data_IF_306075757035
#
_entry.id   IF_306075757035
#
_cell.length_a   1.000
_cell.length_b   1.000
_cell.length_c   1.000
_cell.angle_alpha   90.00
_cell.angle_beta   90.00
_cell.angle_gamma   90.00
#
_symmetry.space_group_name_H-M   'P 1'
#
loop_
_entity.id
_entity.type
_entity.pdbx_description
1 polymer ?
#
# COMPACT_ATOMS: atom_id res chain seq x y z
N UNK A 1 -16.76 10.37 -13.16
CA UNK A 1 -16.55 11.34 -12.60
C UNK A 1 -15.20 10.82 -12.29
N UNK A 2 -14.60 11.48 -11.22
CA UNK A 2 -13.84 12.06 -10.38
C UNK A 2 -13.24 10.73 -10.02
N UNK A 3 -13.99 9.85 -9.63
CA UNK A 3 -13.19 8.66 -9.06
C UNK A 3 -12.29 7.99 -10.20
N UNK A 4 -11.96 8.08 -11.41
CA UNK A 4 -11.40 7.20 -12.21
C UNK A 4 -9.78 8.02 -11.59
N UNK A 5 -10.16 8.86 -11.73
CA UNK A 5 -8.26 9.56 -11.63
C UNK A 5 -7.92 9.23 -10.38
N UNK A 6 -8.62 8.89 -9.21
CA UNK A 6 -8.79 8.49 -7.88
C UNK A 6 -8.34 6.90 -7.80
N UNK A 7 -8.66 6.50 -8.91
CA UNK A 7 -8.62 5.37 -9.24
C UNK A 7 -7.20 4.74 -9.43
N UNK A 8 -6.57 5.97 -10.52
CA UNK A 8 -5.43 5.53 -10.85
C UNK A 8 -4.06 5.80 -10.03
N UNK A 9 -4.57 6.44 -9.13
CA UNK A 9 -3.58 7.13 -8.21
C UNK A 9 -3.83 6.00 -6.91
N UNK A 10 -4.48 5.15 -6.33
CA UNK A 10 -4.60 3.87 -5.80
C UNK A 10 -3.97 3.25 -6.16
N UNK A 11 -4.50 2.86 -7.22
CA UNK A 11 -3.50 1.64 -7.55
C UNK A 11 -1.81 1.93 -7.90
N UNK A 12 -1.70 3.25 -8.30
CA UNK A 12 -0.14 2.73 -8.15
C UNK A 12 0.72 3.30 -6.79
N UNK A 13 -0.10 3.65 -6.04
CA UNK A 13 0.22 3.82 -4.88
C UNK A 13 0.31 2.23 -3.93
N UNK A 14 -1.05 1.61 -4.08
CA UNK A 14 -0.59 -0.33 -4.30
C UNK A 14 0.63 -0.65 -4.53
N UNK A 15 0.90 -0.17 -5.85
CA UNK A 15 1.81 -1.01 -6.15
C UNK A 15 3.30 -0.20 -5.72
N UNK A 16 3.11 0.71 -5.14
CA UNK A 16 4.81 1.34 -4.50
C UNK A 16 4.98 0.91 -3.03
N UNK A 17 3.59 0.50 -2.79
CA UNK A 17 3.71 0.20 -1.03
C UNK A 17 3.96 -1.28 -1.22
N UNK A 18 3.05 -2.20 -1.81
CA UNK A 18 3.50 -3.70 -2.08
C UNK A 18 4.84 -3.61 -2.35
N UNK A 19 5.85 -3.15 -3.66
CA UNK A 19 6.80 -3.45 -3.56
C UNK A 19 8.11 -2.99 -2.45
N UNK A 20 7.70 -1.88 -1.78
CA UNK A 20 8.49 -1.25 -0.28
C UNK A 20 8.17 -2.36 0.65
N UNK A 21 7.20 -2.83 0.81
CA UNK A 21 6.59 -4.07 2.05
C UNK A 21 7.80 -5.11 1.51
N UNK A 22 7.50 -5.53 -0.23
CA UNK A 22 8.46 -6.84 -0.38
C UNK A 22 9.57 -6.00 0.50
N UNK A 23 10.28 -5.11 -0.13
CA UNK A 23 11.54 -5.02 0.33
C UNK A 23 11.95 -4.78 1.29
N UNK A 24 11.22 -4.42 2.34
CA UNK A 24 11.50 -4.03 3.94
C UNK A 24 11.37 -5.39 4.70
N UNK A 25 10.26 -6.67 4.07
CA UNK A 25 10.40 -7.50 4.69
C UNK A 25 10.87 -8.62 4.01
N UNK A 26 11.76 -8.24 3.00
CA UNK A 26 12.35 -9.45 2.43
C UNK A 26 11.41 -10.75 1.73
N UNK A 27 10.14 -10.37 1.92
CA UNK A 27 9.16 -11.67 1.48
C UNK A 27 8.86 -12.21 2.48
N UNK A 28 9.13 -12.11 3.90
CA UNK A 28 9.03 -12.49 5.14
C UNK A 28 7.70 -12.33 5.44
N UNK A 29 6.45 -13.31 5.65
CA UNK A 29 5.50 -13.14 5.88
C UNK A 29 4.82 -12.58 7.04
N UNK A 30 5.79 -13.25 8.13
CA UNK A 30 5.88 -13.10 9.60
C UNK A 30 5.81 -11.46 10.07
N UNK A 31 6.74 -11.05 9.17
CA UNK A 31 7.19 -9.53 9.78
C UNK A 31 6.10 -8.77 9.27
N UNK A 32 5.59 -7.73 10.05
CA UNK A 32 4.85 -7.05 10.08
C UNK A 32 5.46 -5.35 9.94
N UNK A 33 4.23 -4.52 9.39
CA UNK A 33 5.11 -3.60 9.31
C UNK A 33 3.45 -2.38 9.36
N UNK A 34 4.35 -1.23 10.10
CA UNK A 34 3.41 -0.45 10.61
C UNK A 34 2.94 0.18 9.16
N UNK A 35 1.66 0.53 9.22
CA UNK A 35 1.13 0.63 7.46
C UNK A 35 0.98 2.37 7.54
N UNK A 36 1.27 3.31 8.65
CA UNK A 36 1.59 4.76 8.07
C UNK A 36 2.96 4.96 7.92
N UNK A 37 3.55 4.35 8.59
CA UNK A 37 4.98 4.74 8.05
C UNK A 37 5.24 4.57 6.63
N UNK A 38 4.97 2.73 6.23
CA UNK A 38 5.18 2.54 4.74
C UNK A 38 4.00 3.87 3.92
N UNK A 39 3.31 4.10 4.13
CA UNK A 39 2.54 4.90 3.55
C UNK A 39 3.02 6.56 3.35
N UNK A 40 4.04 7.16 4.55
CA UNK A 40 4.63 8.11 4.39
C UNK A 40 5.71 8.22 3.57
N UNK A 41 6.58 6.93 3.46
CA UNK A 41 8.07 6.78 2.93
C UNK A 41 7.33 6.79 1.57
N UNK A 42 6.49 6.03 1.28
CA UNK A 42 6.18 5.60 -0.39
C UNK A 42 5.60 6.99 -1.08
N UNK A 43 4.52 8.21 0.34
CA UNK A 43 4.02 9.28 -0.21
C UNK A 43 5.03 10.27 -0.36
N UNK A 44 5.81 10.23 0.33
CA UNK A 44 7.04 11.39 0.70
C UNK A 44 7.75 11.04 -1.10
N UNK A 45 7.95 10.13 -1.22
CA UNK A 45 8.69 9.77 -2.95
C UNK A 45 8.38 10.11 -3.96
N UNK A 46 6.50 9.56 -3.64
CA UNK A 46 5.29 10.09 -4.58
C UNK A 46 5.18 11.43 -4.73
N UNK A 47 5.56 12.80 -4.19
CA UNK A 47 5.18 13.50 -3.48
C UNK A 47 4.14 14.32 -4.75
N UNK A 48 4.49 14.26 -6.00
CA UNK A 48 3.86 14.03 -7.60
C UNK A 48 2.14 14.53 -7.41
N UNK A 49 2.44 13.29 -6.86
CA UNK A 49 0.96 12.53 -6.89
C UNK A 49 -0.14 13.35 -6.02
N UNK A 50 0.57 13.95 -4.81
CA UNK A 50 -0.52 14.64 -4.34
C UNK A 50 -0.57 15.76 -3.60
N UNK A 51 -1.69 16.37 -4.31
CA UNK A 51 -1.87 17.70 -4.25
C UNK A 51 -2.81 18.54 -3.13
N UNK A 52 -3.43 17.48 -2.45
CA UNK A 52 -4.10 17.91 -1.30
C UNK A 52 -3.97 17.15 -0.22
N UNK A 53 -3.36 17.99 1.05
CA UNK A 53 -2.64 17.02 1.92
C UNK A 53 -3.94 16.95 3.10
N UNK A 54 -5.28 17.21 3.03
CA UNK A 54 -7.07 17.13 3.75
C UNK A 54 -6.92 15.67 3.03
N UNK A 55 -6.86 15.37 1.77
CA UNK A 55 -7.43 14.12 1.57
C UNK A 55 -6.10 12.74 1.46
N UNK A 56 -4.90 13.20 2.43
CA UNK A 56 -3.84 12.30 2.34
C UNK A 56 -4.66 10.84 3.25
N UNK A 57 -5.32 11.06 4.81
CA UNK A 57 -6.13 10.23 5.11
C UNK A 57 -6.87 9.15 4.42
N UNK A 58 -7.96 10.01 3.60
CA UNK A 58 -8.71 8.95 2.83
C UNK A 58 -7.78 8.77 1.72
N UNK A 59 -6.84 8.64 1.43
CA UNK A 59 -6.42 7.96 0.19
C UNK A 59 -5.94 7.18 0.86
N UNK A 60 -5.04 7.09 1.99
CA UNK A 60 -4.69 5.73 2.70
C UNK A 60 -5.53 4.63 3.07
N UNK A 61 -6.60 5.41 3.55
CA UNK A 61 -7.87 4.19 3.96
C UNK A 61 -7.88 4.07 2.55
N UNK A 62 -8.15 4.01 1.42
CA UNK A 62 -8.87 3.47 0.47
C UNK A 62 -7.58 2.59 -0.29
N UNK A 63 -6.19 3.30 0.12
CA UNK A 63 -5.20 2.09 -0.43
C UNK A 63 -5.16 1.09 0.48
N UNK A 64 -5.18 1.10 1.51
CA UNK A 64 -5.19 -0.26 2.41
C UNK A 64 -6.20 -0.90 2.38
N UNK A 65 -7.31 -0.65 2.22
CA UNK A 65 -8.50 -1.26 2.01
C UNK A 65 -8.44 -1.99 0.61
N UNK A 66 -7.86 -1.46 -0.15
CA UNK A 66 -7.84 -2.16 -1.40
C UNK A 66 -6.96 -3.93 -1.80
N UNK A 67 -5.82 -2.94 -1.07
CA UNK A 67 -4.87 -4.08 -0.53
C UNK A 67 -5.61 -5.32 0.39
N UNK A 68 -6.24 -4.75 1.00
CA UNK A 68 -6.88 -5.77 2.01
C UNK A 68 -7.96 -6.85 1.45
N UNK A 69 -8.56 -6.01 0.41
CA UNK A 69 -9.58 -7.13 -0.62
C UNK A 69 -9.45 -7.58 -1.62
N UNK A 70 -7.84 -7.04 -2.22
CA UNK A 70 -7.63 -8.21 -3.19
C UNK A 70 -6.70 -9.35 -2.14
N UNK A 71 -6.24 -9.61 -1.09
CA UNK A 71 -5.87 -10.58 -0.49
C UNK A 71 -4.44 -10.08 -0.12
N UNK A 72 -3.80 -9.04 -1.03
CA UNK A 72 -2.52 -9.18 -0.30
C UNK A 72 -1.54 -8.60 0.61
N UNK A 73 -2.35 -8.11 1.42
CA UNK A 73 -1.92 -7.82 3.14
C UNK A 73 -3.08 -8.18 3.57
N UNK A 74 -2.34 -8.33 5.23
CA UNK A 74 -3.51 -8.55 6.11
C UNK A 74 -3.48 -7.32 7.23
N UNK A 75 -4.09 -7.52 7.86
CA UNK A 75 -3.66 -6.49 9.33
C UNK A 75 -4.08 -7.09 10.32
N UNK A 76 -3.57 -6.84 11.79
CA UNK A 76 -4.07 -7.48 13.09
C UNK A 76 -5.15 -6.27 13.23
N UNK A 77 -6.20 -7.31 14.06
CA UNK A 77 -7.33 -6.43 14.18
C UNK A 77 -7.13 -5.07 15.30
N UNK A 78 -6.44 -4.93 16.12
CA UNK A 78 -6.19 -3.99 17.27
C UNK A 78 -5.16 -3.14 17.26
N UNK A 79 -4.54 -3.29 15.60
CA UNK A 79 -3.36 -2.67 15.20
C UNK A 79 -3.04 -1.84 14.24
N UNK A 80 -2.56 -1.21 13.87
CA UNK A 80 -1.85 -0.68 12.93
C UNK A 80 -1.07 -1.48 11.67
N UNK A 81 -0.45 -2.69 11.88
CA UNK A 81 0.68 -3.38 11.45
C UNK A 81 -0.43 -4.04 10.23
N UNK A 82 0.67 -4.25 9.69
CA UNK A 82 0.28 -5.15 8.14
C UNK A 82 1.28 -5.95 7.77
N UNK A 83 0.94 -7.06 7.37
CA UNK A 83 1.72 -8.24 6.72
C UNK A 83 1.81 -8.12 5.28
N UNK A 84 2.42 -8.83 4.32
CA UNK A 84 2.62 -9.51 3.20
C UNK A 84 1.93 -10.64 3.22
N UNK A 85 0.98 -10.93 2.44
CA UNK A 85 0.58 -12.71 2.19
C UNK A 85 1.33 -12.99 1.10
N UNK A 86 1.19 -14.61 0.73
CA UNK A 86 1.80 -15.30 -0.09
C UNK A 86 1.18 -14.93 -1.36
N UNK A 87 -0.49 -14.42 -1.57
CA UNK A 87 -0.65 -13.77 -2.90
C UNK A 87 -0.26 -12.59 -3.07
N UNK A 88 -0.04 -11.65 -2.24
CA UNK A 88 0.08 -10.18 -2.90
C UNK A 88 2.52 -10.79 -2.80
N UNK A 89 2.91 -11.31 -2.54
CA UNK A 89 4.10 -11.58 -2.83
C UNK A 89 4.51 -12.58 -4.40
N UNK A 90 3.61 -12.76 -4.25
CA UNK A 90 3.96 -13.67 -5.99
C UNK A 90 2.93 -12.86 -6.60
N UNK A 91 2.03 -11.54 -6.89
CA UNK A 91 1.78 -10.87 -7.55
C UNK A 91 2.39 -10.27 -8.75
N UNK A 92 2.16 -10.57 -9.64
CA UNK A 92 3.32 -10.18 -10.72
C UNK A 92 3.80 -8.76 -10.84
N UNK A 93 2.93 -7.78 -10.93
CA UNK A 93 2.49 -6.30 -11.02
C UNK A 93 3.78 -5.49 -9.80
N UNK A 94 3.90 -6.45 -8.92
CA UNK A 94 4.89 -6.13 -7.67
C UNK A 94 6.07 -6.56 -7.61
N UNK A 95 6.62 -7.77 -8.75
CA UNK A 95 7.56 -8.33 -8.22
C UNK A 95 8.09 -8.32 -9.95
N UNK A 96 8.18 -7.74 -10.85
CA UNK A 96 8.41 -7.00 -12.26
C UNK A 96 9.11 -5.63 -11.85
N UNK A 97 10.48 -5.44 -12.77
CA UNK A 97 10.62 -4.25 -12.26
C UNK A 97 11.14 -3.70 -13.72
#
# INVERSE_FOLDING_TARGET
MRSSVLDADVNELCIRIMKRLIEKTQNDENISVNKNTIFEEVHNISAGINAFESDNNALKERVFRELLVRGHIIQDNNSEKIKITSVGKEYPEYTTT
#
